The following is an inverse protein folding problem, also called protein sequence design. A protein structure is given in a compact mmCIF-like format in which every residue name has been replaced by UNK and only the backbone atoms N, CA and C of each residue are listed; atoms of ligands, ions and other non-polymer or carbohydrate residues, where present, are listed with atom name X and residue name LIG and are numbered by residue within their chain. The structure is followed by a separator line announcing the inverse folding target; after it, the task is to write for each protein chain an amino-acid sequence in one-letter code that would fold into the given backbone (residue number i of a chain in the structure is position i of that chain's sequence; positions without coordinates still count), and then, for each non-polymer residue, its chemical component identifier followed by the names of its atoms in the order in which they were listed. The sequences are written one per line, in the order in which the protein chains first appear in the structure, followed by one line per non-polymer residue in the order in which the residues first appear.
data_IF_293978965058
#
_entry.id   IF_293978965058
#
_cell.length_a   1.000
_cell.length_b   1.000
_cell.length_c   1.000
_cell.angle_alpha   90.00
_cell.angle_beta   90.00
_cell.angle_gamma   90.00
#
_symmetry.space_group_name_H-M   'P 1'
#
loop_
_entity.id
_entity.type
_entity.pdbx_description
1 polymer ?
#
# COMPACT_ATOMS: atom_id res chain seq x y z
N UNK A 1 20.24 15.07 32.79
CA UNK A 1 19.63 14.47 31.65
C UNK A 1 18.83 13.70 31.82
N UNK A 2 17.11 14.15 31.14
CA UNK A 2 16.07 13.09 31.31
C UNK A 2 16.34 12.00 30.19
N UNK A 3 16.35 10.78 30.28
CA UNK A 3 16.61 9.99 28.90
C UNK A 3 14.99 9.94 28.53
N UNK A 4 14.54 11.07 27.20
CA UNK A 4 13.65 10.83 26.54
C UNK A 4 13.51 9.04 26.14
N UNK A 5 12.51 8.43 26.58
CA UNK A 5 11.86 7.20 26.53
C UNK A 5 11.79 7.07 24.89
N UNK A 6 12.33 5.96 24.47
CA UNK A 6 12.50 5.90 23.12
C UNK A 6 11.04 5.28 22.99
N UNK A 7 10.30 5.75 22.26
CA UNK A 7 9.42 4.78 21.41
C UNK A 7 9.20 4.06 20.56
N UNK A 8 9.10 2.60 20.44
CA UNK A 8 8.91 1.83 19.18
C UNK A 8 7.95 2.49 17.89
N UNK A 9 7.98 2.56 17.11
CA UNK A 9 7.03 2.69 15.67
C UNK A 9 6.80 1.54 15.33
N UNK A 10 7.44 1.30 13.91
CA UNK A 10 7.21 0.40 13.41
C UNK A 10 8.47 -1.06 12.92
N UNK A 11 8.49 -2.08 12.49
CA UNK A 11 9.76 -2.80 12.52
C UNK A 11 10.90 -2.34 12.77
N UNK A 12 11.01 -2.47 13.84
CA UNK A 12 11.98 -1.89 14.63
C UNK A 12 13.15 -0.72 14.69
N UNK A 13 12.05 0.58 14.10
CA UNK A 13 12.42 1.54 14.08
C UNK A 13 12.15 2.23 15.42
N UNK A 14 12.25 3.43 16.54
CA UNK A 14 12.45 3.89 17.15
C UNK A 14 12.93 5.60 17.26
N UNK A 15 11.91 6.11 17.69
CA UNK A 15 12.27 7.44 18.02
C UNK A 15 12.19 8.04 19.34
N UNK A 16 12.47 9.30 20.00
CA UNK A 16 11.75 9.74 21.20
C UNK A 16 10.95 9.97 21.02
N UNK A 17 10.19 9.48 22.82
CA UNK A 17 8.74 10.22 22.85
C UNK A 17 8.48 11.61 22.88
N UNK A 18 9.34 12.06 23.08
CA UNK A 18 9.51 13.84 22.72
C UNK A 18 8.54 14.33 21.23
N UNK A 19 9.71 13.81 20.46
CA UNK A 19 9.21 13.56 18.72
C UNK A 19 8.23 13.15 18.07
N UNK A 20 7.92 12.07 18.94
CA UNK A 20 6.24 11.65 18.70
C UNK A 20 5.21 12.35 19.06
N UNK A 21 5.02 12.76 20.35
CA UNK A 21 4.28 13.84 20.52
C UNK A 21 3.50 14.80 20.18
N UNK A 22 4.80 15.83 19.65
CA UNK A 22 4.88 16.74 18.53
C UNK A 22 3.99 16.32 17.54
N UNK A 23 4.36 15.35 16.86
CA UNK A 23 4.03 14.92 15.26
C UNK A 23 2.63 14.43 15.88
N UNK A 24 2.12 13.85 16.83
CA UNK A 24 0.65 13.72 17.64
C UNK A 24 -0.30 15.22 17.71
N UNK A 25 0.62 15.79 17.91
CA UNK A 25 -0.24 17.28 18.15
C UNK A 25 -0.39 17.97 17.15
N UNK A 26 0.71 17.71 16.40
CA UNK A 26 0.49 18.12 14.75
C UNK A 26 -0.71 17.37 13.55
N UNK A 27 -1.11 16.16 14.22
CA UNK A 27 -1.45 15.60 13.65
C UNK A 27 -1.14 14.41 12.38
N UNK A 28 0.45 14.63 12.02
CA UNK A 28 1.90 14.05 11.56
C UNK A 28 2.46 13.31 12.02
N UNK A 29 1.91 12.31 12.70
CA UNK A 29 2.29 10.92 13.80
C UNK A 29 1.93 9.61 12.15
N UNK A 30 1.34 10.10 11.20
CA UNK A 30 1.30 9.14 10.12
C UNK A 30 2.69 9.13 9.23
N UNK A 31 3.73 10.02 9.73
CA UNK A 31 4.50 10.71 8.63
C UNK A 31 5.72 9.81 9.37
N UNK A 32 5.87 9.71 10.62
CA UNK A 32 6.52 8.57 10.96
C UNK A 32 6.58 6.90 11.04
N UNK A 33 5.49 6.73 10.97
CA UNK A 33 4.70 5.45 10.34
C UNK A 33 5.27 5.31 9.36
N UNK A 34 4.71 5.76 7.71
CA UNK A 34 5.31 6.10 6.77
C UNK A 34 6.91 6.22 6.64
N UNK A 35 7.83 6.85 6.95
CA UNK A 35 9.43 6.96 7.15
C UNK A 35 9.96 5.54 7.64
N UNK A 36 8.97 4.93 9.05
CA UNK A 36 9.72 3.48 9.21
C UNK A 36 9.36 2.93 8.41
N UNK A 37 8.51 2.42 7.69
CA UNK A 37 8.15 1.43 6.78
C UNK A 37 8.71 1.43 5.22
N UNK A 38 9.41 2.97 4.40
CA UNK A 38 9.63 3.36 4.02
C UNK A 38 11.75 2.54 4.13
N UNK A 39 11.87 2.85 5.51
CA UNK A 39 13.54 2.78 5.98
C UNK A 39 13.29 1.01 5.87
N UNK A 40 12.35 0.19 6.04
CA UNK A 40 12.49 -1.33 5.93
C UNK A 40 12.53 -2.04 4.62
N UNK A 41 12.10 -1.43 3.61
CA UNK A 41 11.64 -1.72 2.01
C UNK A 41 12.59 -1.55 1.46
N UNK A 42 14.13 -0.76 1.67
CA UNK A 42 14.45 -0.26 0.93
C UNK A 42 14.44 0.53 -0.12
N UNK A 43 14.80 2.50 0.82
CA UNK A 43 13.75 3.28 -0.03
C UNK A 43 14.09 3.66 -1.61
N UNK A 44 14.81 2.85 -2.55
CA UNK A 44 14.68 2.90 -3.95
C UNK A 44 13.29 2.02 -4.04
N UNK A 45 13.28 1.11 -3.49
CA UNK A 45 12.07 -0.09 -4.50
C UNK A 45 10.50 0.37 -4.13
N UNK A 46 10.37 0.84 -3.19
CA UNK A 46 9.34 1.40 -2.51
C UNK A 46 8.62 3.11 -2.36
N UNK A 47 7.22 3.25 -2.87
CA UNK A 47 6.85 4.67 -2.37
C UNK A 47 5.66 4.97 -1.61
N UNK A 48 5.46 5.69 -1.18
CA UNK A 48 4.20 5.87 -0.44
C UNK A 48 3.19 5.92 -1.39
N UNK A 49 1.68 5.66 -1.49
CA UNK A 49 0.67 5.39 -2.50
C UNK A 49 -0.54 5.88 -1.46
N UNK A 50 -1.50 5.99 -2.32
CA UNK A 50 -2.71 6.27 -1.54
C UNK A 50 -3.00 7.29 -0.86
N UNK A 51 -4.22 6.73 0.22
CA UNK A 51 -4.07 7.52 1.50
C UNK A 51 -3.16 7.95 2.22
N UNK A 52 -2.07 7.50 2.03
CA UNK A 52 -0.91 7.72 2.38
C UNK A 52 -0.19 8.69 1.84
N UNK A 53 -0.15 8.70 0.70
CA UNK A 53 0.63 9.89 -0.23
C UNK A 53 -0.35 11.07 0.04
N UNK A 54 -1.71 10.96 0.04
CA UNK A 54 -2.81 12.13 0.54
C UNK A 54 -2.09 12.99 1.65
N UNK A 55 -2.43 11.83 3.07
CA UNK A 55 -1.86 12.16 4.04
C UNK A 55 -0.38 12.99 4.24
N UNK A 56 0.44 12.66 3.14
CA UNK A 56 1.92 13.63 3.66
C UNK A 56 1.65 14.87 2.75
N UNK A 57 1.03 14.25 1.54
CA UNK A 57 0.90 16.08 1.07
C UNK A 57 -0.28 16.93 1.61
N UNK A 58 -0.89 16.25 2.85
CA UNK A 58 -1.86 17.49 3.55
C UNK A 58 -3.44 17.28 2.69
N UNK A 59 -3.27 16.53 1.57
CA UNK A 59 -5.10 16.92 0.70
C UNK A 59 -6.25 15.55 1.95
N UNK A 60 -7.14 16.58 1.93
CA UNK A 60 -8.90 16.24 2.61
C UNK A 60 -8.97 14.97 2.20
N UNK A 61 -9.56 14.03 3.12
CA UNK A 61 -9.36 12.64 3.42
C UNK A 61 -10.94 12.32 3.70
N UNK A 62 -11.72 11.40 3.19
CA UNK A 62 -12.91 11.28 4.03
C UNK A 62 -12.64 10.47 5.44
N UNK A 63 -13.41 10.50 6.04
CA UNK A 63 -13.31 10.35 7.77
C UNK A 63 -12.97 8.36 7.80
N UNK A 64 -13.64 7.87 6.91
CA UNK A 64 -13.44 6.01 6.96
C UNK A 64 -11.86 6.26 5.96
N UNK A 65 -10.81 6.76 5.54
CA UNK A 65 -9.67 6.02 5.37
C UNK A 65 -9.10 5.85 6.10
N UNK A 66 -8.40 4.79 5.35
CA UNK A 66 -7.77 3.54 5.92
C UNK A 66 -6.68 4.50 7.07
N UNK A 67 -6.09 4.26 7.99
CA UNK A 67 -5.13 4.35 9.15
C UNK A 67 -3.67 3.51 8.62
N UNK A 68 -3.87 2.69 7.61
CA UNK A 68 -2.61 1.81 7.64
C UNK A 68 -1.69 2.37 6.77
N UNK A 69 -0.46 2.11 6.73
CA UNK A 69 0.21 2.88 6.13
C UNK A 69 0.62 2.11 4.47
N UNK A 70 -0.02 2.41 3.68
CA UNK A 70 0.07 1.90 1.83
C UNK A 70 0.87 2.45 1.42
N UNK A 71 2.18 1.35 0.70
CA UNK A 71 2.96 1.47 -0.23
C UNK A 71 2.79 0.84 -1.62
N UNK A 72 3.64 1.28 -2.42
CA UNK A 72 3.70 0.64 -4.03
C UNK A 72 5.23 0.27 -3.56
N UNK A 73 5.42 -0.99 -3.85
CA UNK A 73 6.49 -1.75 -4.21
C UNK A 73 6.85 -1.72 -5.72
N UNK A 74 8.10 -1.42 -6.35
CA UNK A 74 8.58 -2.08 -7.66
C UNK A 74 8.91 -3.34 -7.94
N UNK A 75 7.40 -4.19 -8.12
CA UNK A 75 7.86 -5.62 -8.22
C UNK A 75 8.83 -5.72 -8.96
N UNK A 76 10.46 -6.16 -8.78
CA UNK A 76 11.50 -6.81 -9.72
C UNK A 76 10.53 -8.06 -10.15
N UNK A 77 9.99 -8.25 -10.69
CA UNK A 77 9.35 -9.36 -12.07
C UNK A 77 10.89 -10.07 -12.32
N UNK A 78 11.44 -11.21 -11.61
CA UNK A 78 12.63 -11.91 -12.36
C UNK A 78 11.71 -12.26 -13.84
N UNK A 79 12.67 -12.20 -14.97
CA UNK A 79 12.23 -12.85 -15.96
C UNK A 79 12.07 -14.09 -15.43
N UNK A 80 11.27 -14.90 -15.41
CA UNK A 80 11.03 -16.21 -15.21
C UNK A 80 9.45 -16.50 -14.23
N UNK A 81 8.55 -16.08 -14.97
CA UNK A 81 7.22 -16.65 -14.71
C UNK A 81 6.44 -16.44 -15.40
N UNK A 82 6.19 -16.65 -16.60
CA UNK A 82 4.99 -16.86 -17.54
C UNK A 82 3.83 -17.24 -17.13
N UNK A 83 3.34 -15.80 -16.66
CA UNK A 83 1.77 -15.96 -16.47
C UNK A 83 1.17 -16.04 -18.02
N UNK A 84 1.17 -17.08 -18.46
CA UNK A 84 -0.31 -17.32 -20.00
C UNK A 84 -1.28 -17.21 -18.92
N UNK A 85 -1.76 -16.43 -19.80
CA UNK A 85 -3.09 -16.08 -19.16
C UNK A 85 -3.94 -16.52 -20.47
N UNK A 86 -3.86 -17.88 -20.71
CA UNK A 86 -4.97 -18.86 -20.83
C UNK A 86 -6.35 -18.24 -21.10
N UNK A 87 -6.58 -17.53 -22.17
CA UNK A 87 -8.14 -16.88 -22.31
C UNK A 87 -8.51 -18.78 -22.77
N UNK A 88 -9.94 -18.76 -22.19
CA UNK A 88 -10.82 -20.01 -22.51
C UNK A 88 -11.01 -19.85 -23.81
N UNK A 89 -10.74 -20.69 -25.26
CA UNK A 89 -11.46 -20.50 -26.22
C UNK A 89 -12.75 -19.94 -26.14
N UNK A 90 -13.46 -18.76 -27.21
CA UNK A 90 -14.64 -18.46 -27.14
C UNK A 90 -15.49 -19.85 -27.93
N UNK A 91 -15.93 -20.74 -26.87
CA UNK A 91 -17.38 -21.60 -27.65
C UNK A 91 -17.54 -20.23 -28.55
N UNK A 92 -17.78 -20.56 -29.87
CA UNK A 92 -18.63 -20.69 -30.61
C UNK A 92 -20.12 -20.88 -30.40
N UNK A 93 -21.71 -20.74 -30.45
CA UNK A 93 -22.53 -20.91 -30.65
C UNK A 93 -22.83 -21.85 -31.62
N UNK A 94 -22.60 -22.71 -31.97
CA UNK A 94 -23.44 -24.07 -33.08
C UNK A 94 -24.78 -23.59 -33.08
N UNK A 95 -25.12 -22.49 -34.34
CA UNK A 95 -25.92 -22.36 -34.52
C UNK A 95 -26.18 -23.79 -35.90
N UNK A 96 -27.28 -24.09 -34.89
CA UNK A 96 -28.40 -25.23 -35.76
C UNK A 96 -29.33 -24.98 -36.23
N UNK A 97 -30.18 -23.95 -37.01
CA UNK A 97 -31.13 -24.50 -37.28
C UNK A 97 -31.55 -26.16 -38.06
N UNK A 98 -32.40 -26.13 -37.57
CA UNK A 98 -33.40 -26.84 -38.71
C UNK A 98 -34.70 -27.77 -37.79
N UNK A 99 -35.73 -27.42 -37.90
CA UNK A 99 -36.95 -28.21 -38.60
C UNK A 99 -37.76 -29.12 -37.68
N UNK A 100 -39.18 -28.65 -37.58
CA UNK A 100 -40.07 -29.92 -37.40
C UNK A 100 -41.16 -30.38 -36.29
N UNK A 101 -42.28 -30.52 -36.45
CA UNK A 101 -43.58 -30.52 -36.11
C UNK A 101 -43.60 -30.78 -34.88
N UNK A 102 -44.67 -30.25 -34.58
CA UNK A 102 -46.13 -30.95 -34.46
C UNK A 102 -46.94 -29.67 -34.04
#
# INVERSE_FOLDING_TARGET
MRSGAWKRIRYGVYTTGAVWRQHEVEGRAHRLECAAALRRLDRTSAAVSHTSAARLHGLVLPQRAEAGVRLTTRTSSAPGAGTGSARPPCRRPTSSASTGCR
#
